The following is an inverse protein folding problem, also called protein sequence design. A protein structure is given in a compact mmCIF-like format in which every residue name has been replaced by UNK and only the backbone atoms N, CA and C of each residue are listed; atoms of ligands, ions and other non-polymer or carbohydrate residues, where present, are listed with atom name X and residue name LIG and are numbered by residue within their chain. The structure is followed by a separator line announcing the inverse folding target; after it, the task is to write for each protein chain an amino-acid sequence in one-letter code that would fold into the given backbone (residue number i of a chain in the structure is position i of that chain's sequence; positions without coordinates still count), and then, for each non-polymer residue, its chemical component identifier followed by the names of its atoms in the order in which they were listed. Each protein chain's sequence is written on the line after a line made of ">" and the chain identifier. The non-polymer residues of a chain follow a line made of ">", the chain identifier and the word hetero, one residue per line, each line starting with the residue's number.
data_IF_221962190500
#
_entry.id   IF_221962190500
#
_cell.length_a   1.000
_cell.length_b   1.000
_cell.length_c   1.000
_cell.angle_alpha   90.00
_cell.angle_beta   90.00
_cell.angle_gamma   90.00
#
_symmetry.space_group_name_H-M   'P 1'
#
loop_
_entity.id
_entity.type
_entity.pdbx_description
1 polymer ?
#
# COMPACT_ATOMS: atom_id res chain seq x y z
N UNK A 1 -22.03 -3.53 22.80
CA UNK A 1 -22.17 -2.30 21.28
C UNK A 1 -22.26 -3.05 20.14
N UNK A 2 -22.74 -2.81 19.34
CA UNK A 2 -22.23 -2.78 17.76
C UNK A 2 -21.67 -1.56 17.18
N UNK A 3 -20.20 -1.79 16.86
CA UNK A 3 -19.45 -0.48 16.80
C UNK A 3 -19.48 -0.26 15.47
N UNK A 4 -19.87 0.22 15.02
CA UNK A 4 -19.35 1.07 13.99
C UNK A 4 -18.28 2.18 13.68
N UNK A 5 -17.39 2.17 14.06
CA UNK A 5 -16.52 2.99 14.55
C UNK A 5 -15.25 3.14 13.34
N UNK A 6 -15.59 2.63 12.02
CA UNK A 6 -14.53 3.38 11.20
C UNK A 6 -14.64 2.75 9.59
N UNK A 7 -15.10 3.97 8.95
CA UNK A 7 -15.21 3.88 7.38
C UNK A 7 -14.45 4.31 6.38
N UNK A 8 -13.49 3.23 5.22
CA UNK A 8 -12.84 3.32 4.52
C UNK A 8 -13.21 4.49 3.68
N UNK A 9 -12.57 5.37 2.88
CA UNK A 9 -13.33 6.14 1.93
C UNK A 9 -11.86 6.57 0.64
N UNK A 10 -12.20 6.77 -0.22
CA UNK A 10 -11.58 7.50 -1.45
C UNK A 10 -12.76 9.12 -1.60
N UNK A 11 -11.35 9.72 -1.52
CA UNK A 11 -12.03 10.98 -2.11
C UNK A 11 -11.59 11.53 -3.44
N UNK A 12 -12.96 11.54 -4.38
CA UNK A 12 -12.20 12.44 -5.62
C UNK A 12 -12.82 14.16 -5.53
N UNK A 13 -11.25 15.13 -6.05
CA UNK A 13 -11.59 16.07 -6.22
C UNK A 13 -11.79 16.20 -7.42
N UNK A 14 -12.69 17.21 -7.50
CA UNK A 14 -12.73 17.40 -9.41
C UNK A 14 -12.21 19.53 -9.54
N UNK A 15 -11.92 19.32 -10.75
CA UNK A 15 -11.18 20.63 -11.33
C UNK A 15 -12.11 21.65 -10.37
N UNK A 16 -13.45 21.71 -10.68
CA UNK A 16 -14.99 22.84 -10.25
C UNK A 16 -14.26 23.34 -8.43
N UNK A 17 -13.73 21.84 -7.61
CA UNK A 17 -13.80 22.35 -6.45
C UNK A 17 -14.57 21.54 -5.75
N UNK A 18 -15.38 20.94 -6.28
CA UNK A 18 -16.02 19.54 -5.50
C UNK A 18 -15.62 18.56 -5.09
N UNK A 19 -16.11 17.87 -4.11
CA UNK A 19 -15.66 16.54 -3.61
C UNK A 19 -16.31 15.85 -3.16
N UNK A 20 -16.46 14.37 -4.02
CA UNK A 20 -17.26 13.21 -3.93
C UNK A 20 -16.14 11.68 -3.05
N UNK A 21 -17.13 11.68 -2.05
CA UNK A 21 -16.58 10.75 -1.29
C UNK A 21 -17.33 9.37 -1.71
N UNK A 22 -16.63 8.62 -2.04
CA UNK A 22 -16.85 6.85 -1.97
C UNK A 22 -16.31 5.98 -0.97
N UNK A 23 -17.40 5.48 -0.28
CA UNK A 23 -17.10 4.19 0.49
C UNK A 23 -16.60 3.22 -0.04
N UNK A 24 -15.05 2.59 0.21
CA UNK A 24 -15.16 1.39 -0.19
C UNK A 24 -15.34 -0.06 -0.02
N UNK A 25 -16.04 0.02 1.39
CA UNK A 25 -16.38 -1.46 1.45
C UNK A 25 -18.02 -1.38 1.44
N UNK A 26 -18.76 -0.91 0.62
CA UNK A 26 -20.49 -0.37 0.33
C UNK A 26 -20.86 -1.23 0.86
N UNK A 27 -19.83 -2.64 0.55
CA UNK A 27 -21.31 -3.85 0.44
C UNK A 27 -21.61 -4.51 1.89
N UNK A 28 -20.47 -3.84 2.75
CA UNK A 28 -20.84 -4.06 4.00
C UNK A 28 -22.53 -4.03 4.57
N UNK A 29 -23.07 -4.93 5.24
CA UNK A 29 -24.57 -4.69 6.44
C UNK A 29 -24.28 -4.19 7.58
N UNK A 30 -24.32 -3.33 7.81
CA UNK A 30 -23.94 -2.61 9.37
C UNK A 30 -25.06 -3.14 9.89
N UNK A 31 -26.16 -3.37 9.34
CA UNK A 31 -27.53 -3.53 10.40
C UNK A 31 -27.44 -5.21 10.69
N UNK A 32 -26.98 -5.87 10.27
CA UNK A 32 -26.38 -7.10 10.09
C UNK A 32 -25.83 -7.30 11.47
N UNK A 33 -25.46 -8.58 12.04
CA UNK A 33 -24.50 -8.19 12.94
C UNK A 33 -24.35 -10.18 13.33
N UNK A 34 -23.11 -10.70 13.16
CA UNK A 34 -21.53 -10.27 12.56
C UNK A 34 -21.50 -12.27 12.48
N UNK A 35 -21.51 -12.17 10.35
CA UNK A 35 -20.47 -13.55 10.69
C UNK A 35 -19.39 -13.54 11.08
N UNK A 36 -18.94 -14.64 11.61
CA UNK A 36 -17.78 -15.36 11.79
C UNK A 36 -16.67 -15.53 10.75
N UNK A 37 -15.65 -14.49 10.60
CA UNK A 37 -14.24 -14.32 10.18
C UNK A 37 -13.81 -15.39 10.07
N UNK A 38 -13.24 -16.24 8.50
CA UNK A 38 -13.48 -15.75 7.80
C UNK A 38 -14.65 -15.42 7.01
N UNK A 39 -15.03 -14.42 6.35
CA UNK A 39 -16.43 -14.87 5.24
C UNK A 39 -16.25 -14.08 3.80
N UNK A 40 -16.97 -14.35 3.24
CA UNK A 40 -17.40 -13.64 1.82
C UNK A 40 -17.41 -11.83 2.05
N UNK A 41 -17.98 -11.74 2.58
CA UNK A 41 -18.05 -9.77 3.25
C UNK A 41 -16.79 -9.40 3.30
N UNK A 42 -15.76 -10.32 4.36
CA UNK A 42 -14.75 -9.79 4.60
C UNK A 42 -13.78 -10.31 3.41
N UNK A 43 -13.89 -11.47 2.71
CA UNK A 43 -12.83 -11.62 1.60
C UNK A 43 -12.95 -10.43 1.02
N UNK A 44 -14.16 -9.66 0.36
CA UNK A 44 -13.96 -8.46 -0.42
C UNK A 44 -13.94 -7.19 0.27
N UNK A 45 -13.71 -7.06 1.14
CA UNK A 45 -13.20 -6.12 2.53
C UNK A 45 -11.71 -5.48 1.94
N UNK A 46 -11.88 -3.99 1.82
CA UNK A 46 -9.88 -3.71 1.86
C UNK A 46 -10.25 -2.53 3.18
N UNK A 47 -9.23 -3.07 4.21
CA UNK A 47 -9.01 -2.48 5.70
C UNK A 47 -7.66 -1.83 5.58
N UNK A 48 -7.69 -0.35 6.30
CA UNK A 48 -6.65 0.37 6.26
C UNK A 48 -5.96 0.56 4.96
N UNK A 49 -6.43 1.74 4.01
CA UNK A 49 -5.90 2.26 2.94
C UNK A 49 -4.93 3.26 3.62
N UNK A 50 -3.70 2.91 2.46
CA UNK A 50 -2.38 3.85 3.15
C UNK A 50 -1.87 4.21 1.86
N UNK A 51 -1.60 3.83 0.60
CA UNK A 51 -1.11 4.02 -0.28
C UNK A 51 -1.96 4.28 -1.46
N UNK A 52 -1.45 5.06 -2.37
CA UNK A 52 -2.76 5.11 -3.65
C UNK A 52 -1.49 5.58 -4.88
N UNK A 53 -1.53 4.74 -6.01
CA UNK A 53 -1.22 4.97 -7.14
C UNK A 53 -1.86 4.76 -8.67
N UNK A 54 -1.59 5.98 -9.29
CA UNK A 54 -3.03 5.72 -10.78
C UNK A 54 -1.89 5.77 -12.21
N UNK A 55 -2.38 4.58 -12.82
CA UNK A 55 -2.52 4.42 -14.21
C UNK A 55 -1.82 5.68 -14.89
N UNK A 56 -0.89 6.02 -15.55
CA UNK A 56 -0.79 7.16 -16.93
C UNK A 56 -1.41 7.61 -17.48
N UNK A 57 -2.95 6.97 -18.27
CA UNK A 57 -3.49 6.98 -19.24
C UNK A 57 -4.97 7.55 -17.95
N UNK A 58 -4.79 7.20 -16.46
CA UNK A 58 -5.98 8.10 -15.78
C UNK A 58 -7.42 6.86 -15.27
N UNK A 59 -6.77 5.26 -15.66
CA UNK A 59 -8.16 4.81 -15.59
C UNK A 59 -8.31 3.73 -14.57
N UNK A 60 -7.05 3.55 -14.38
CA UNK A 60 -6.80 2.31 -12.81
C UNK A 60 -6.35 3.27 -11.85
N UNK A 61 -6.72 2.79 -10.79
CA UNK A 61 -6.57 3.15 -9.47
C UNK A 61 -5.83 1.91 -8.50
N UNK A 62 -4.92 1.60 -8.26
CA UNK A 62 -4.12 0.51 -7.07
C UNK A 62 -4.30 1.25 -5.38
N UNK A 63 -4.53 0.40 -4.95
CA UNK A 63 -4.92 1.37 -3.22
C UNK A 63 -4.44 0.01 -2.19
N UNK A 64 -2.68 0.42 -1.65
CA UNK A 64 -2.08 -0.12 -0.81
C UNK A 64 -3.04 -0.51 0.59
N UNK A 65 -4.22 -1.57 1.18
CA UNK A 65 -4.59 -2.07 1.95
C UNK A 65 -4.01 -2.89 2.93
N UNK A 66 -3.69 -2.34 4.27
CA UNK A 66 -2.33 -2.43 5.28
C UNK A 66 -3.30 -3.55 5.47
N UNK A 67 -4.36 -3.65 6.49
CA UNK A 67 -5.16 -4.39 7.10
C UNK A 67 -5.30 -5.91 6.58
N UNK A 68 -5.99 -5.66 5.16
CA UNK A 68 -6.39 -7.11 4.97
C UNK A 68 -5.31 -7.24 3.98
N UNK A 69 -4.11 -7.01 3.97
CA UNK A 69 -3.00 -7.76 3.29
C UNK A 69 -3.30 -7.61 1.43
N UNK A 70 -3.73 -7.05 1.11
CA UNK A 70 -4.25 -6.65 -0.45
C UNK A 70 -3.60 -5.23 -1.23
N UNK A 71 -3.75 -5.38 -2.03
CA UNK A 71 -3.99 -4.28 -3.10
C UNK A 71 -5.38 -4.22 -3.74
N UNK A 72 -6.22 -3.22 -3.48
CA UNK A 72 -7.20 -2.73 -4.10
C UNK A 72 -6.79 -2.59 -5.74
N UNK A 73 -7.92 -2.64 -6.77
CA UNK A 73 -8.00 -2.18 -7.88
C UNK A 73 -8.91 -1.73 -8.22
N UNK A 74 -9.27 -0.42 -8.73
CA UNK A 74 -10.54 0.68 -9.03
C UNK A 74 -10.48 1.37 -10.09
N UNK A 75 -11.30 0.86 -11.29
CA UNK A 75 -11.69 1.50 -11.93
C UNK A 75 -12.04 3.15 -11.92
N UNK A 76 -11.41 3.97 -12.25
CA UNK A 76 -11.42 5.63 -11.90
C UNK A 76 -12.89 6.29 -12.49
N UNK A 77 -13.60 5.77 -13.60
CA UNK A 77 -14.83 6.41 -14.13
C UNK A 77 -15.59 5.39 -13.27
N UNK A 78 -15.59 4.80 -12.81
CA UNK A 78 -16.41 3.82 -12.15
C UNK A 78 -16.67 4.19 -10.70
N UNK A 79 -15.35 4.87 -10.10
CA UNK A 79 -15.17 5.40 -8.73
C UNK A 79 -16.10 6.81 -9.25
N UNK A 80 -15.71 7.49 -10.02
CA UNK A 80 -16.14 9.06 -9.91
C UNK A 80 -17.54 8.53 -10.47
N UNK A 81 -18.52 7.43 -10.51
CA UNK A 81 -19.70 7.80 -10.78
C UNK A 81 -20.49 6.62 -9.45
N UNK A 82 -19.51 6.27 -8.87
CA UNK A 82 -20.31 5.54 -7.37
C UNK A 82 -21.03 4.13 -8.20
N UNK A 83 -20.10 3.50 -8.91
CA UNK A 83 -20.87 2.37 -9.76
C UNK A 83 -19.86 1.21 -9.83
N UNK A 84 -18.80 1.24 -9.11
CA UNK A 84 -17.92 0.21 -8.57
C UNK A 84 -18.59 -1.07 -7.56
N UNK A 85 -18.11 -2.05 -8.05
CA UNK A 85 -18.86 -3.38 -7.05
C UNK A 85 -17.73 -3.88 -6.35
N UNK A 86 -17.31 -3.52 -4.90
CA UNK A 86 -16.29 -4.48 -4.16
C UNK A 86 -16.00 -6.34 -4.57
N UNK A 87 -14.89 -6.24 -5.50
CA UNK A 87 -14.84 -7.82 -5.60
C UNK A 87 -13.46 -8.27 -5.21
N UNK A 88 -13.13 -9.42 -5.08
CA UNK A 88 -12.25 -10.55 -4.71
C UNK A 88 -11.20 -10.55 -6.20
N UNK A 89 -11.86 -10.25 -7.36
CA UNK A 89 -11.10 -10.16 -8.50
C UNK A 89 -10.76 -8.81 -8.82
N UNK A 90 -10.61 -8.13 -7.81
CA UNK A 90 -10.40 -6.41 -8.26
C UNK A 90 -9.41 -6.33 -7.54
N UNK A 91 -8.59 -7.41 -6.81
CA UNK A 91 -7.48 -7.57 -5.42
C UNK A 91 -6.45 -8.58 -5.61
N UNK A 92 -5.48 -7.54 -5.11
CA UNK A 92 -4.23 -8.58 -5.71
C UNK A 92 -3.81 -9.17 -3.85
N UNK A 93 -3.86 -10.29 -3.56
CA UNK A 93 -2.90 -10.54 -2.31
C UNK A 93 -1.43 -10.19 -2.17
N UNK A 94 -1.08 -9.65 -1.09
CA UNK A 94 0.39 -9.39 -0.95
C UNK A 94 0.79 -10.35 -0.26
N UNK A 95 1.76 -11.54 -0.07
CA UNK A 95 2.08 -12.54 1.05
C UNK A 95 2.81 -11.75 2.22
N UNK A 96 3.48 -11.08 2.00
CA UNK A 96 4.30 -10.28 3.23
C UNK A 96 3.37 -9.24 3.79
N UNK A 97 2.15 -8.95 3.57
CA UNK A 97 1.28 -8.65 3.99
C UNK A 97 1.53 -6.70 5.09
N UNK A 98 0.44 -6.19 5.50
CA UNK A 98 0.74 -5.13 5.34
C UNK A 98 1.31 -3.96 4.63
N UNK A 99 0.38 -3.43 3.56
CA UNK A 99 1.04 -3.56 2.21
C UNK A 99 0.87 -1.68 2.69
N UNK A 100 1.65 -0.98 2.11
CA UNK A 100 1.50 0.64 2.64
C UNK A 100 1.86 1.18 1.03
N UNK A 101 3.24 1.66 1.02
CA UNK A 101 4.05 2.14 -0.30
C UNK A 101 3.62 1.29 -1.97
N UNK A 102 3.30 2.16 -2.79
CA UNK A 102 3.10 1.47 -3.63
C UNK A 102 3.96 2.57 -4.78
N UNK A 103 4.56 1.80 -6.10
CA UNK A 103 5.27 2.51 -6.80
C UNK A 103 5.14 1.60 -8.50
N UNK A 104 4.96 2.33 -8.98
CA UNK A 104 4.45 1.43 -10.71
C UNK A 104 5.80 1.68 -11.40
N UNK A 105 5.64 0.84 -12.29
CA UNK A 105 6.52 0.45 -13.79
C UNK A 105 5.47 0.17 -14.90
N UNK A 106 5.16 1.10 -15.45
CA UNK A 106 4.10 0.59 -16.62
C UNK A 106 4.93 -0.29 -17.65
N UNK A 107 5.90 0.44 -18.02
CA UNK A 107 6.81 -0.06 -18.87
C UNK A 107 7.28 -1.80 -19.12
N UNK A 108 7.33 -1.91 -18.23
CA UNK A 108 7.63 -3.84 -17.43
C UNK A 108 6.08 -4.09 -16.78
N UNK A 109 5.39 -3.58 -16.42
CA UNK A 109 3.82 -4.25 -16.00
C UNK A 109 4.24 -4.55 -14.87
N UNK A 110 5.31 -3.76 -13.99
CA UNK A 110 4.88 -3.84 -12.06
C UNK A 110 4.85 -2.88 -11.73
N UNK A 111 4.62 -3.48 -10.33
CA UNK A 111 3.96 -2.81 -9.28
C UNK A 111 4.76 -3.20 -8.40
N UNK A 112 5.58 -2.62 -7.51
CA UNK A 112 6.42 -2.68 -6.59
C UNK A 112 5.21 -1.93 -4.94
N UNK A 113 5.14 -2.82 -4.30
CA UNK A 113 4.50 -2.79 -3.00
C UNK A 113 5.69 -3.29 -1.93
N UNK A 114 5.72 -2.01 -0.78
CA UNK A 114 6.19 -2.37 0.32
C UNK A 114 5.24 -2.70 1.07
N UNK A 115 5.70 -3.72 1.79
CA UNK A 115 5.26 -5.10 2.76
C UNK A 115 5.69 -4.86 4.35
N UNK A 116 5.05 -3.74 5.28
CA UNK A 116 5.36 -3.08 6.74
C UNK A 116 6.17 -4.51 6.96
N UNK A 117 4.77 -5.90 7.70
CA UNK A 117 5.11 -6.60 8.42
C UNK A 117 5.95 -7.09 8.52
N UNK A 118 6.80 -7.62 7.32
CA UNK A 118 7.83 -8.40 7.24
C UNK A 118 9.22 -7.79 6.74
N UNK A 119 8.84 -6.50 6.08
CA UNK A 119 9.78 -5.42 5.90
C UNK A 119 10.56 -6.15 4.38
N UNK A 120 9.59 -5.89 3.41
CA UNK A 120 10.07 -7.09 2.25
C UNK A 120 9.44 -5.58 0.90
N UNK A 121 9.84 -6.02 -0.44
CA UNK A 121 8.94 -5.45 -1.18
C UNK A 121 8.66 -6.56 -2.10
N UNK A 122 7.46 -6.58 -2.64
CA UNK A 122 6.90 -7.40 -3.31
C UNK A 122 6.67 -6.77 -5.01
N UNK A 123 6.74 -7.41 -5.89
CA UNK A 123 6.73 -7.02 -6.96
C UNK A 123 5.82 -7.46 -7.40
N UNK A 124 4.48 -7.11 -8.41
CA UNK A 124 3.66 -7.55 -8.39
C UNK A 124 3.25 -7.06 -10.22
N UNK A 125 2.89 -8.37 -10.90
CA UNK A 125 2.70 -8.40 -12.32
C UNK A 125 1.04 -8.08 -12.17
N UNK A 126 0.92 -6.48 -13.37
CA UNK A 126 0.02 -5.45 -13.12
C UNK A 126 -1.27 -6.66 -14.15
N UNK A 127 -0.77 -7.05 -15.40
CA UNK A 127 -1.50 -7.54 -16.13
C UNK A 127 -2.07 -8.87 -15.78
N UNK A 128 -1.20 -9.78 -14.96
CA UNK A 128 -1.70 -10.89 -14.25
C UNK A 128 -2.45 -10.96 -13.18
N UNK A 129 -2.34 -9.33 -12.49
CA UNK A 129 -2.98 -9.23 -10.92
C UNK A 129 -2.09 -10.18 -10.01
N UNK A 130 -0.56 -10.50 -10.12
CA UNK A 130 -0.21 -11.15 -8.82
C UNK A 130 1.10 -10.88 -8.45
N UNK A 131 1.32 -11.13 -7.46
CA UNK A 131 2.51 -11.32 -7.03
C UNK A 131 3.74 -12.04 -7.70
N UNK A 132 4.72 -11.64 -8.26
CA UNK A 132 5.98 -12.81 -8.91
C UNK A 132 6.88 -12.30 -8.61
N UNK A 133 7.21 -11.63 -7.71
CA UNK A 133 8.74 -11.58 -6.35
C UNK A 133 8.30 -11.06 -4.98
N UNK A 134 9.05 -11.56 -4.54
CA UNK A 134 9.14 -10.72 -3.11
C UNK A 134 10.98 -11.09 -2.15
N UNK A 135 11.41 -9.93 -1.92
CA UNK A 135 12.31 -9.35 -1.68
C UNK A 135 12.49 -9.10 -0.45
N UNK A 136 12.96 -10.06 0.38
CA UNK A 136 13.28 -9.63 1.76
C UNK A 136 14.04 -8.21 2.00
N UNK A 137 13.70 -7.37 2.74
CA UNK A 137 14.99 -6.18 2.52
C UNK A 137 15.60 -6.02 4.64
N UNK A 138 16.83 -5.73 4.54
CA UNK A 138 17.17 -5.78 5.46
C UNK A 138 16.93 -5.19 6.99
N UNK A 139 16.38 -6.13 7.57
CA UNK A 139 15.86 -5.92 8.97
C UNK A 139 16.37 -5.89 11.20
N UNK A 140 17.00 -4.52 11.13
CA UNK A 140 17.69 -4.86 12.35
C UNK A 140 17.07 -5.24 13.67
N UNK A 141 15.43 -5.36 13.03
CA UNK A 141 14.45 -5.35 14.63
C UNK A 141 14.66 -6.88 15.33
N UNK A 142 14.11 -7.03 16.47
CA UNK A 142 14.33 -7.74 17.22
C UNK A 142 13.29 -8.99 17.10
N UNK A 143 13.43 -9.91 16.90
CA UNK A 143 11.58 -10.93 16.24
C UNK A 143 10.30 -10.89 17.49
N UNK A 144 10.53 -10.19 18.77
CA UNK A 144 9.71 -9.70 19.47
C UNK A 144 8.73 -8.52 18.58
N UNK A 145 9.10 -8.10 18.47
CA UNK A 145 9.24 -6.68 17.38
C UNK A 145 8.23 -6.78 16.08
N UNK A 146 9.20 -8.05 15.58
CA UNK A 146 8.75 -8.17 13.81
C UNK A 146 7.31 -9.04 14.08
N UNK A 147 7.48 -9.99 14.94
CA UNK A 147 6.12 -10.86 15.40
C UNK A 147 4.70 -10.14 15.45
N UNK A 148 5.16 -8.98 16.48
CA UNK A 148 4.55 -7.84 17.16
C UNK A 148 3.45 -7.29 16.16
N UNK A 149 4.12 -6.83 15.14
CA UNK A 149 3.15 -5.76 13.72
C UNK A 149 2.10 -6.38 13.02
N UNK A 150 1.32 -7.42 13.53
CA UNK A 150 -0.09 -8.06 12.97
C UNK A 150 -0.47 -7.30 13.91
N UNK A 151 -0.33 -7.38 15.21
CA UNK A 151 -1.32 -7.84 16.11
C UNK A 151 -2.16 -6.51 15.89
N UNK A 152 -2.05 -5.19 15.74
CA UNK A 152 -2.76 -4.31 15.70
C UNK A 152 -3.81 -3.95 14.28
N UNK A 153 -2.76 -4.46 13.24
CA UNK A 153 -3.30 -3.97 11.78
C UNK A 153 -4.05 -5.16 11.18
N UNK A 154 -3.46 -6.14 11.37
CA UNK A 154 -3.69 -7.64 10.37
C UNK A 154 -5.10 -8.06 10.98
N UNK A 155 -6.21 -7.51 9.94
CA UNK A 155 -7.99 -8.09 10.27
C UNK A 155 -7.97 -9.62 10.10
N UNK A 156 -6.86 -10.45 10.02
CA UNK A 156 -6.97 -12.00 9.98
C UNK A 156 -6.61 -12.37 11.47
N UNK A 157 -5.97 -11.07 11.72
CA UNK A 157 -5.26 -11.57 13.44
C UNK A 157 -6.06 -10.79 14.23
N UNK A 158 -6.80 -10.03 14.04
CA UNK A 158 -8.27 -9.22 15.24
C UNK A 158 -9.31 -10.25 15.57
N UNK A 159 -8.65 -11.45 16.15
CA UNK A 159 -9.53 -12.60 16.43
C UNK A 159 -9.31 -12.83 18.29
N UNK A 160 -10.41 -12.24 18.42
CA UNK A 160 -10.21 -12.69 20.13
C UNK A 160 -10.30 -14.18 20.69
N UNK A 161 -9.32 -15.15 20.01
CA UNK A 161 -9.50 -16.31 20.07
C UNK A 161 -9.02 -17.34 19.62
N UNK A 162 -7.64 -16.56 19.73
CA UNK A 162 -6.10 -17.71 20.05
C UNK A 162 -6.28 -17.56 21.36
N UNK A 163 -6.04 -19.10 22.59
CA UNK A 163 -5.65 -19.28 23.20
C UNK A 163 -3.86 -18.82 23.04
N UNK A 164 -3.22 -18.24 23.64
CA UNK A 164 -2.13 -17.99 23.73
C UNK A 164 -1.08 -19.12 23.53
N UNK A 165 -0.55 -19.84 22.79
CA UNK A 165 0.34 -21.12 22.74
C UNK A 165 1.71 -20.59 22.83
N UNK A 166 2.22 -20.56 23.90
CA UNK A 166 3.08 -20.11 24.70
C UNK A 166 3.90 -19.73 23.51
N UNK A 167 4.41 -18.30 23.63
CA UNK A 167 5.83 -17.88 23.33
C UNK A 167 6.38 -18.44 24.84
N UNK A 168 7.88 -19.51 24.32
CA UNK A 168 8.32 -19.57 25.42
C UNK A 168 9.15 -18.34 26.11
N UNK A 169 8.43 -17.40 27.00
CA UNK A 169 9.44 -17.05 27.87
C UNK A 169 9.89 -17.69 29.30
N UNK A 170 10.84 -17.56 29.58
CA UNK A 170 11.67 -17.80 30.56
C UNK A 170 11.18 -17.54 31.95
N UNK A 171 10.83 -17.90 32.68
CA UNK A 171 10.09 -17.97 33.99
C UNK A 171 9.96 -16.58 34.50
N UNK A 172 9.41 -15.34 34.59
CA UNK A 172 8.92 -14.65 35.60
C UNK A 172 7.25 -14.63 35.90
N UNK A 173 6.86 -14.56 37.57
CA UNK A 173 5.32 -14.11 37.92
C UNK A 173 3.99 -14.24 37.30
N UNK A 174 3.63 -15.19 37.22
CA UNK A 174 1.58 -14.94 37.43
C UNK A 174 1.50 -14.20 38.04
N UNK A 175 0.72 -12.83 37.83
CA UNK A 175 -0.83 -12.82 38.30
C UNK A 175 -1.36 -12.08 37.30
N UNK A 176 -2.53 -12.62 36.70
CA UNK A 176 -3.31 -12.26 35.34
C UNK A 176 -4.88 -12.25 36.44
N UNK A 177 -5.43 -10.93 36.17
CA UNK A 177 -7.08 -10.25 36.43
C UNK A 177 -7.37 -9.29 36.19
N UNK A 178 -7.69 -9.03 34.73
CA UNK A 178 -8.48 -7.60 34.39
C UNK A 178 -10.27 -8.16 34.10
N UNK A 179 -10.90 -8.22 35.59
CA UNK A 179 -12.44 -7.89 35.38
C UNK A 179 -12.80 -6.58 35.63
N UNK A 180 -13.21 -6.34 34.67
CA UNK A 180 -13.69 -4.21 34.78
C UNK A 180 -14.84 -4.07 36.32
N UNK A 181 -14.16 -3.21 37.12
CA UNK A 181 -15.41 -2.98 38.19
C UNK A 181 -15.04 -1.94 38.34
N UNK A 182 -15.85 -0.46 38.38
CA UNK A 182 -16.44 0.83 38.79
C UNK A 182 -15.08 2.01 39.11
N UNK A 183 -15.75 3.08 38.76
CA UNK A 183 -14.57 4.11 39.11
C UNK A 183 -14.68 4.59 41.01
N UNK A 184 -12.80 4.12 41.46
CA UNK A 184 -12.53 4.79 42.19
C UNK A 184 -11.20 4.80 42.13
N UNK A 185 -10.38 6.28 42.72
CA UNK A 185 -9.33 6.54 42.45
C UNK A 185 -7.74 6.30 42.53
N UNK A 186 -7.33 6.56 41.91
CA UNK A 186 -5.90 6.04 41.89
C UNK A 186 -4.92 6.86 42.38
N UNK A 187 -4.22 7.04 43.06
CA UNK A 187 -2.88 7.75 43.52
C UNK A 187 -1.86 7.16 42.75
N UNK A 188 -0.95 8.27 42.24
CA UNK A 188 0.20 7.71 41.65
C UNK A 188 1.60 7.20 42.45
N UNK A 189 2.19 6.45 42.27
CA UNK A 189 3.50 6.13 43.35
C UNK A 189 4.50 6.50 42.37
N UNK A 190 5.25 7.43 43.02
CA UNK A 190 6.68 8.00 42.18
C UNK A 190 7.89 6.85 42.52
N UNK A 191 8.00 7.00 41.17
CA UNK A 191 9.60 6.30 40.86
C UNK A 191 10.76 6.60 41.39
N UNK A 192 12.00 6.72 41.93
CA UNK A 192 13.07 7.01 42.61
C UNK A 192 14.07 7.36 41.07
N UNK A 193 14.45 8.18 40.92
CA UNK A 193 15.28 8.85 40.17
C UNK A 193 16.62 7.49 39.78
N UNK A 194 17.08 6.87 38.38
CA UNK A 194 18.35 6.73 37.74
C UNK A 194 18.38 7.88 37.25
N UNK A 195 19.65 8.60 36.98
CA UNK A 195 20.22 9.46 36.56
C UNK A 195 21.19 8.86 35.49
N UNK A 196 20.50 9.21 34.43
CA UNK A 196 20.79 9.25 32.61
C UNK A 196 21.16 10.18 32.08
N UNK A 197 22.56 11.13 32.17
CA UNK A 197 22.71 12.36 31.20
C UNK A 197 22.32 12.65 29.94
N UNK A 198 21.13 13.43 29.23
CA UNK A 198 21.45 13.12 28.08
C UNK A 198 22.29 13.98 27.58
N UNK A 199 23.21 13.78 26.67
CA UNK A 199 23.97 14.74 26.26
C UNK A 199 23.41 14.85 24.75
N UNK A 200 23.07 16.14 24.52
CA UNK A 200 22.50 16.99 23.38
C UNK A 200 23.35 16.86 21.66
N UNK A 201 23.53 15.85 21.24
CA UNK A 201 24.22 15.56 19.83
C UNK A 201 23.86 17.09 18.69
N UNK A 202 24.83 18.14 18.94
CA UNK A 202 23.49 19.15 17.24
C UNK A 202 24.22 17.97 16.24
N UNK A 203 23.50 18.49 15.16
CA UNK A 203 23.33 17.37 13.75
C UNK A 203 23.29 18.52 12.82
N UNK A 204 24.02 18.85 12.14
CA UNK A 204 24.43 20.41 10.93
C UNK A 204 24.03 19.49 9.94
N UNK A 205 23.44 20.39 9.63
CA UNK A 205 23.32 20.23 7.19
C UNK A 205 23.12 18.66 6.18
N UNK A 206 21.97 19.22 5.46
CA UNK A 206 21.71 18.09 4.60
C UNK A 206 22.89 17.42 3.74
N UNK A 207 22.55 15.97 3.30
CA UNK A 207 23.69 16.15 2.61
C UNK A 207 23.28 15.64 1.06
N UNK A 208 22.85 16.07 -0.03
CA UNK A 208 22.34 15.59 -1.23
C UNK A 208 22.63 13.60 -1.44
N UNK A 209 20.95 13.40 -1.83
CA UNK A 209 20.87 11.87 -2.44
C UNK A 209 21.34 11.80 -3.61
N UNK A 210 22.83 10.96 -3.40
CA UNK A 210 23.46 10.99 -5.22
C UNK A 210 22.74 9.57 -5.74
N UNK A 211 22.04 9.13 -6.77
CA UNK A 211 21.62 8.20 -7.47
C UNK A 211 22.65 7.43 -7.72
N UNK A 212 23.23 6.50 -7.20
CA UNK A 212 24.53 5.87 -8.15
C UNK A 212 24.59 4.06 -7.57
N UNK A 213 23.99 3.83 -6.64
CA UNK A 213 23.66 2.08 -6.02
C UNK A 213 22.41 1.91 -6.37
N UNK A 214 21.42 1.65 -7.40
CA UNK A 214 20.88 0.22 -7.80
C UNK A 214 20.62 -0.13 -8.95
N UNK A 215 21.97 -0.70 -9.28
CA UNK A 215 22.50 -1.33 -10.19
C UNK A 215 22.98 -2.68 -10.13
N UNK A 216 23.38 -2.79 -8.75
CA UNK A 216 23.51 -4.34 -8.16
C UNK A 216 22.40 -5.56 -7.41
N UNK A 217 21.16 -5.24 -8.00
CA UNK A 217 20.19 -5.96 -7.23
C UNK A 217 19.48 -6.32 -8.54
N UNK A 218 19.49 -6.43 -9.47
CA UNK A 218 18.77 -7.16 -10.73
C UNK A 218 20.04 -7.60 -11.88
N UNK A 219 20.30 -8.92 -12.54
CA UNK A 219 21.38 -8.72 -13.11
C UNK A 219 20.47 -8.86 -14.33
N UNK A 220 20.79 -8.13 -15.15
CA UNK A 220 20.05 -7.52 -16.60
C UNK A 220 20.33 -9.01 -17.66
N UNK A 221 20.08 -9.53 -18.48
CA UNK A 221 20.19 -10.59 -19.14
C UNK A 221 20.17 -9.98 -20.87
N UNK A 222 21.93 -10.27 -20.88
CA UNK A 222 22.85 -9.37 -22.16
C UNK A 222 22.38 -10.48 -23.03
N UNK A 223 21.91 -10.27 -24.02
CA UNK A 223 21.11 -11.00 -25.18
C UNK A 223 22.08 -10.23 -26.37
N UNK A 224 22.98 -10.08 -27.02
CA UNK A 224 24.21 -9.84 -28.27
C UNK A 224 23.27 -9.15 -29.21
N UNK A 225 23.72 -7.68 -29.09
CA UNK A 225 23.57 -6.57 -30.54
C UNK A 225 24.51 -6.67 -31.35
N UNK A 226 24.79 -7.37 -32.52
CA UNK A 226 25.54 -6.82 -33.19
C UNK A 226 25.76 -5.29 -33.90
N UNK A 227 26.33 -4.88 -33.54
CA UNK A 227 26.40 -3.29 -34.95
C UNK A 227 25.79 -3.38 -35.93
N UNK A 228 25.18 -2.21 -35.83
CA UNK A 228 24.02 -1.23 -36.91
C UNK A 228 24.39 0.14 -36.45
N UNK A 229 25.15 0.60 -37.50
CA UNK A 229 24.96 2.03 -37.60
C UNK A 229 23.89 3.04 -38.46
N UNK A 230 23.63 4.20 -37.17
CA UNK A 230 22.95 4.79 -37.72
C UNK A 230 22.85 5.75 -38.79
N UNK A 231 21.93 5.90 -40.08
CA UNK A 231 21.56 6.76 -41.09
C UNK A 231 21.26 8.09 -40.58
N UNK A 232 21.91 8.97 -41.48
CA UNK A 232 21.82 10.63 -40.98
C UNK A 232 20.69 10.92 -41.63
N UNK A 233 19.73 11.83 -41.02
CA UNK A 233 18.57 12.63 -41.72
C UNK A 233 18.94 13.79 -41.48
N UNK A 234 19.35 13.99 -42.90
CA UNK A 234 19.34 15.58 -43.32
C UNK A 234 18.10 16.13 -43.56
N UNK A 235 17.50 17.08 -43.05
CA UNK A 235 16.34 18.61 -42.77
C UNK A 235 16.64 18.89 -44.32
N UNK A 236 15.63 18.54 -45.04
CA UNK A 236 15.31 20.06 -46.10
C UNK A 236 14.58 21.32 -46.00
N UNK A 237 16.03 22.24 -46.39
CA UNK A 237 14.77 23.81 -45.99
C UNK A 237 13.86 24.24 -46.78
N UNK A 238 13.32 25.13 -46.51
CA UNK A 238 12.01 25.84 -46.91
C UNK A 238 12.09 26.62 -47.97
N UNK A 239 11.81 26.56 -49.15
CA UNK A 239 11.70 27.49 -50.24
C UNK A 239 10.13 27.70 -51.24
N UNK A 240 9.88 28.87 -51.43
CA UNK A 240 8.23 29.37 -51.75
C UNK A 240 7.63 28.75 -53.25
N UNK A 241 6.28 28.51 -52.81
CA UNK A 241 5.94 29.12 -54.14
C UNK A 241 4.61 28.77 -54.14
N UNK A 242 3.79 30.04 -54.34
CA UNK A 242 2.14 30.48 -54.22
C UNK A 242 2.35 30.78 -56.03
N UNK A 243 0.88 30.04 -56.13
CA UNK A 243 0.09 30.63 -56.79
C UNK A 243 -1.31 29.50 -57.93
N UNK A 244 -2.40 30.04 -57.43
CA UNK A 244 -3.47 29.35 -58.55
C UNK A 244 -3.96 27.80 -58.30
N UNK A 245 -5.19 27.93 -58.78
CA UNK A 245 -6.26 28.42 -59.16
C UNK A 245 -7.58 27.46 -58.53
N UNK A 246 -8.79 28.47 -58.19
CA UNK A 246 -10.49 28.04 -58.47
C UNK A 246 -10.49 26.91 -59.40
N UNK A 247 -11.71 26.39 -58.66
CA UNK A 247 -12.86 25.44 -60.09
C UNK A 247 -12.35 24.28 -60.54
N UNK A 248 -13.71 23.29 -60.42
CA UNK A 248 -14.66 22.94 -60.35
C UNK A 248 -15.83 22.44 -59.64
N UNK A 249 -16.55 23.13 -59.05
CA UNK A 249 -17.85 21.46 -58.55
C UNK A 249 -18.76 21.11 -59.90
N UNK A 250 -19.08 19.64 -59.67
CA UNK A 250 -19.63 18.71 -61.24
C UNK A 250 -20.41 17.76 -60.07
#
# INVERSE_FOLDING_TARGET
>A
MRGHTHENHISILSSDGTVAVRHINKHIDYSKCCAAIPNTENDRSLAFPTGMEVTADGRTLYVAALGSSKVGIFDTSELEQDTFVPSVTNQIPVSGGGPTGLVMDEGRHRLYVMTRFDNAISVVDISRRAETQHVTLHNPEPASVTLGRRLLYDDFTMRPTRPATAIPLAPVATSSEILMGSPGTWEIPTIPNSQTSCRTVPFRQPIPFECSRLRSLFPADEGTHGDAKPPRHDKPRTDALARRSQRLAG
#
